data_IF_577561049096
#
_entry.id   IF_577561049096
#
_cell.length_a   1.000
_cell.length_b   1.000
_cell.length_c   1.000
_cell.angle_alpha   90.00
_cell.angle_beta   90.00
_cell.angle_gamma   90.00
#
_symmetry.space_group_name_H-M   'P 1'
#
loop_
_entity.id
_entity.type
_entity.pdbx_description
1 polymer ?
#
# COMPACT_ATOMS: atom_id res chain seq x y z
N UNK A 1 28.28 22.55 8.18
CA UNK A 1 26.82 21.92 7.23
C UNK A 1 26.32 21.36 8.26
N UNK A 2 25.30 21.75 8.43
CA UNK A 2 23.80 21.10 9.07
C UNK A 2 23.29 20.27 7.97
N UNK A 3 23.01 18.97 8.61
CA UNK A 3 22.73 18.15 8.05
C UNK A 3 21.01 17.93 8.31
N UNK A 4 20.18 17.84 7.64
CA UNK A 4 18.59 17.80 8.11
C UNK A 4 18.29 16.83 7.50
N UNK A 5 17.41 15.72 7.97
CA UNK A 5 16.28 14.68 7.13
C UNK A 5 15.00 14.83 7.27
N UNK A 6 14.78 15.16 5.96
CA UNK A 6 13.17 14.93 5.59
C UNK A 6 12.33 13.52 5.40
N UNK A 7 11.72 13.26 6.50
CA UNK A 7 10.87 11.85 5.97
C UNK A 7 9.51 12.28 5.75
N UNK A 8 9.35 11.98 4.66
CA UNK A 8 7.85 11.70 3.97
C UNK A 8 7.31 10.64 3.81
N UNK A 9 6.40 10.23 4.06
CA UNK A 9 5.30 9.11 3.77
C UNK A 9 4.13 9.31 2.93
N UNK A 10 3.88 8.88 0.78
CA UNK A 10 3.13 9.60 0.55
C UNK A 10 1.59 8.34 0.62
N UNK A 11 0.53 8.99 0.76
CA UNK A 11 -1.04 8.39 1.23
C UNK A 11 -1.96 8.07 -0.06
N UNK A 12 -1.27 8.67 -0.93
CA UNK A 12 -1.91 8.49 -2.36
C UNK A 12 -1.30 7.96 -3.74
N UNK A 13 -1.44 7.42 -4.57
CA UNK A 13 -0.48 7.12 -5.98
C UNK A 13 -0.95 8.36 -6.80
N UNK A 14 0.53 8.67 -7.70
CA UNK A 14 0.47 9.90 -8.24
C UNK A 14 1.75 10.17 -8.10
N UNK A 15 1.90 11.23 -9.20
CA UNK A 15 3.37 11.82 -9.39
C UNK A 15 3.21 13.12 -8.31
N UNK A 16 3.98 13.63 -7.15
CA UNK A 16 4.23 14.60 -6.57
C UNK A 16 5.26 15.16 -6.53
N UNK A 17 5.51 16.65 -7.04
CA UNK A 17 6.03 17.79 -7.30
C UNK A 17 7.17 18.02 -5.74
N UNK A 18 8.06 17.98 -5.18
CA UNK A 18 8.55 18.03 -4.02
C UNK A 18 9.31 19.42 -4.28
N UNK A 19 9.45 20.45 -3.64
CA UNK A 19 10.17 21.63 -3.91
C UNK A 19 10.73 21.84 -2.74
N UNK A 20 12.26 21.64 -2.71
CA UNK A 20 12.98 21.42 -1.62
C UNK A 20 13.94 23.50 -1.85
N UNK A 21 13.17 24.31 -1.23
CA UNK A 21 13.94 25.62 -1.21
C UNK A 21 15.01 25.85 0.11
N UNK A 22 16.29 26.43 -0.13
CA UNK A 22 17.22 26.84 0.59
C UNK A 22 17.19 28.14 1.23
N UNK A 23 16.82 28.59 1.83
CA UNK A 23 16.62 30.22 2.28
C UNK A 23 17.35 30.77 3.27
N UNK A 24 17.96 32.03 2.99
CA UNK A 24 19.01 32.34 3.54
C UNK A 24 18.30 33.74 3.82
N UNK A 25 17.98 34.46 5.40
CA UNK A 25 17.51 35.48 5.84
C UNK A 25 16.43 35.53 5.14
N UNK A 26 15.95 34.68 4.86
CA UNK A 26 14.09 34.99 4.05
C UNK A 26 14.22 34.88 2.62
N UNK A 27 15.26 34.70 1.76
CA UNK A 27 15.49 34.64 0.88
C UNK A 27 15.76 33.75 -0.07
N UNK A 28 15.25 33.15 -0.79
CA UNK A 28 15.34 31.65 -1.37
C UNK A 28 16.52 31.92 -2.70
N UNK A 29 18.21 31.01 -1.65
CA UNK A 29 19.17 31.44 -2.40
C UNK A 29 19.39 29.60 -3.53
N UNK A 30 18.39 28.89 -2.91
CA UNK A 30 18.73 27.53 -3.99
C UNK A 30 17.33 26.57 -3.97
N UNK A 31 16.80 26.11 -5.20
CA UNK A 31 15.75 24.96 -5.23
C UNK A 31 15.92 23.78 -5.98
N UNK A 32 15.69 23.14 -5.01
CA UNK A 32 15.76 21.61 -6.03
C UNK A 32 14.30 21.06 -5.84
N UNK A 33 13.35 20.72 -7.09
CA UNK A 33 12.12 20.09 -7.38
C UNK A 33 12.53 18.75 -8.08
N UNK A 34 11.92 17.50 -7.11
CA UNK A 34 12.40 16.19 -7.30
C UNK A 34 10.90 15.85 -7.72
N UNK A 35 10.34 14.94 -9.19
CA UNK A 35 8.86 14.30 -9.01
C UNK A 35 9.25 12.75 -8.68
N UNK A 36 8.20 12.57 -7.62
CA UNK A 36 8.23 11.18 -7.04
C UNK A 36 6.95 11.20 -7.57
N UNK A 37 7.13 9.77 -8.17
CA UNK A 37 6.15 9.03 -8.76
C UNK A 37 5.40 7.89 -7.50
N UNK A 38 4.46 8.01 -6.82
CA UNK A 38 4.36 7.25 -5.81
C UNK A 38 3.17 6.04 -6.46
N UNK A 39 3.75 4.86 -6.15
CA UNK A 39 2.83 3.43 -6.86
C UNK A 39 1.80 3.25 -5.80
N UNK A 40 0.90 2.27 -5.91
CA UNK A 40 0.01 1.86 -5.33
C UNK A 40 -0.77 0.60 -6.19
N UNK A 41 -1.05 -0.29 -5.86
CA UNK A 41 -1.70 -1.48 -6.53
C UNK A 41 -2.86 -1.17 -6.46
N UNK A 42 -3.93 -1.07 -7.49
CA UNK A 42 -4.95 -0.87 -7.75
C UNK A 42 -5.30 -2.23 -8.86
N UNK A 43 -6.87 -1.94 -8.31
CA UNK A 43 -7.59 -3.15 -9.66
C UNK A 43 -8.61 -2.83 -10.36
N UNK A 44 -8.70 -2.87 -11.63
CA UNK A 44 -10.05 -1.61 -12.70
C UNK A 44 -10.56 -3.08 -12.50
N UNK A 45 -11.79 -2.51 -11.95
CA UNK A 45 -13.16 -3.83 -12.26
C UNK A 45 -13.55 -3.79 -13.14
N UNK A 46 -13.63 -5.01 -13.68
CA UNK A 46 -14.69 -5.44 -15.11
C UNK A 46 -15.32 -5.50 -14.50
N UNK A 47 -16.43 -5.48 -15.67
CA UNK A 47 -18.01 -5.85 -15.79
C UNK A 47 -18.15 -6.95 -14.90
N UNK A 48 -19.36 -7.00 -14.43
CA UNK A 48 -19.64 -8.29 -13.38
C UNK A 48 -19.20 -8.55 -12.26
N UNK A 49 -17.68 -8.19 -12.03
CA UNK A 49 -16.96 -8.37 -10.62
C UNK A 49 -17.55 -7.70 -9.51
N UNK A 50 -17.61 -7.74 -8.58
CA UNK A 50 -17.97 -8.01 -6.95
C UNK A 50 -16.71 -7.88 -6.19
N UNK A 51 -17.18 -6.81 -5.15
CA UNK A 51 -15.75 -6.54 -3.64
C UNK A 51 -14.94 -7.79 -3.56
N UNK A 52 -15.89 -8.62 -3.04
CA UNK A 52 -15.72 -10.16 -2.57
C UNK A 52 -14.91 -11.20 -3.61
N UNK A 53 -14.73 -11.10 -5.26
CA UNK A 53 -14.24 -11.70 -5.87
C UNK A 53 -12.91 -11.11 -6.01
N UNK A 54 -12.77 -9.56 -6.01
CA UNK A 54 -11.58 -8.94 -5.93
C UNK A 54 -10.88 -8.98 -4.98
N UNK A 55 -11.62 -9.14 -3.52
CA UNK A 55 -10.91 -9.38 -2.22
C UNK A 55 -10.60 -10.84 -2.31
N UNK A 56 -11.25 -11.79 -3.01
CA UNK A 56 -10.30 -13.23 -3.51
C UNK A 56 -9.16 -12.62 -4.18
N UNK A 57 -9.45 -12.34 -5.43
CA UNK A 57 -8.08 -12.13 -6.42
C UNK A 57 -6.54 -11.72 -5.01
N UNK A 58 -6.60 -10.84 -4.17
CA UNK A 58 -5.54 -10.20 -3.54
C UNK A 58 -5.36 -10.44 -2.16
N UNK A 59 -6.07 -12.15 -1.88
CA UNK A 59 -6.16 -12.90 -0.24
C UNK A 59 -6.46 -12.16 0.78
N UNK A 60 -7.42 -11.05 0.60
CA UNK A 60 -7.93 -10.33 1.78
C UNK A 60 -9.12 -10.35 1.82
N UNK A 61 -9.99 -9.73 2.38
CA UNK A 61 -11.38 -9.73 3.15
C UNK A 61 -11.95 -8.28 2.06
N UNK A 62 -13.59 -8.50 1.57
CA UNK A 62 -14.08 -7.18 1.29
C UNK A 62 -14.14 -5.94 1.79
N UNK A 63 -14.19 -6.75 2.97
CA UNK A 63 -14.66 -5.35 4.40
C UNK A 63 -13.30 -4.79 3.97
N UNK A 64 -11.64 -5.36 4.32
CA UNK A 64 -10.51 -4.25 4.27
C UNK A 64 -10.25 -3.91 2.68
N UNK A 65 -10.85 -4.34 1.46
CA UNK A 65 -11.05 -3.04 0.55
C UNK A 65 -12.00 -2.51 0.43
N UNK A 66 -13.42 -2.50 1.32
CA UNK A 66 -14.06 -1.46 1.59
C UNK A 66 -13.50 -0.59 2.17
N UNK A 67 -12.99 -0.61 3.50
CA UNK A 67 -12.62 0.51 4.64
C UNK A 67 -11.71 0.98 3.45
N UNK A 68 -10.16 0.60 3.06
CA UNK A 68 -9.42 1.30 2.38
C UNK A 68 -9.98 2.36 1.09
N UNK A 69 -11.40 2.02 0.65
CA UNK A 69 -12.22 2.71 -0.98
C UNK A 69 -12.95 3.23 -0.04
N UNK A 70 -13.38 4.95 0.43
CA UNK A 70 -14.08 5.30 0.92
C UNK A 70 -15.18 5.82 -0.31
N UNK A 71 -14.55 6.01 -1.21
CA UNK A 71 -15.74 6.50 -2.72
C UNK A 71 -16.27 5.78 -2.80
N UNK A 72 -16.57 3.93 -2.52
CA UNK A 72 -17.23 2.96 -2.29
C UNK A 72 -18.92 3.44 -1.46
N UNK A 73 -20.07 3.75 -1.86
CA UNK A 73 -20.84 3.68 -1.38
C UNK A 73 -21.61 2.63 -0.98
N UNK A 74 -21.75 1.64 -1.63
CA UNK A 74 -22.39 0.34 -1.49
C UNK A 74 -21.25 -1.15 -1.42
N UNK A 75 -20.61 -1.96 -0.89
CA UNK A 75 -19.69 -3.14 -1.22
C UNK A 75 -20.54 -4.09 -2.54
N UNK A 76 -21.86 -3.88 -2.47
CA UNK A 76 -22.59 -5.00 -3.42
C UNK A 76 -21.98 -4.86 -5.06
N UNK A 77 -22.37 -2.91 -4.80
CA UNK A 77 -22.38 -2.30 -6.54
C UNK A 77 -21.04 -1.46 -6.18
N UNK A 78 -20.41 -2.04 -7.29
CA UNK A 78 -19.52 -1.51 -7.99
C UNK A 78 -19.64 -0.73 -9.52
N UNK A 79 -19.41 0.40 -9.24
CA UNK A 79 -19.98 0.84 -10.69
C UNK A 79 -18.74 0.31 -11.81
N UNK A 80 -19.44 -0.36 -12.59
CA UNK A 80 -18.93 -0.70 -13.48
C UNK A 80 -18.98 0.11 -14.99
N UNK A 81 -18.64 0.29 -16.12
CA UNK A 81 -18.76 1.03 -17.11
C UNK A 81 -19.59 -0.19 -18.11
N UNK A 82 -20.97 -0.33 -18.10
CA UNK A 82 -21.88 -0.91 -18.79
C UNK A 82 -21.43 -0.60 -20.63
N UNK A 83 -21.33 -2.19 -21.17
CA UNK A 83 -20.43 -2.06 -22.82
C UNK A 83 -21.96 -1.75 -23.83
N UNK A 84 -22.91 -0.87 -23.60
CA UNK A 84 -23.74 -0.17 -24.30
C UNK A 84 -23.51 0.85 -25.11
N UNK A 85 -22.88 0.34 -25.95
CA UNK A 85 -22.93 1.24 -27.38
C UNK A 85 -22.66 2.62 -27.55
N UNK A 86 -21.76 3.62 -27.35
CA UNK A 86 -21.88 4.92 -28.11
C UNK A 86 -20.55 5.30 -27.61
N UNK A 87 -19.63 4.92 -26.35
CA UNK A 87 -18.14 5.34 -26.24
C UNK A 87 -17.45 4.44 -25.37
N UNK A 88 -16.28 4.07 -25.97
CA UNK A 88 -15.48 2.59 -26.04
C UNK A 88 -14.79 2.84 -24.59
N UNK A 89 -14.86 2.20 -23.72
CA UNK A 89 -14.21 2.08 -22.28
C UNK A 89 -12.84 2.26 -22.40
N UNK A 90 -12.08 2.69 -23.27
CA UNK A 90 -10.86 2.90 -23.89
C UNK A 90 -10.75 4.90 -22.99
N UNK A 91 -12.04 5.38 -22.97
CA UNK A 91 -11.98 6.87 -21.76
C UNK A 91 -12.88 6.80 -20.80
N UNK A 92 -13.28 6.28 -20.25
CA UNK A 92 -14.26 6.03 -19.00
C UNK A 92 -12.89 5.56 -17.67
N UNK A 93 -12.35 6.27 -16.78
CA UNK A 93 -11.79 5.73 -15.74
C UNK A 93 -12.89 4.42 -14.67
N UNK A 94 -12.87 3.26 -15.18
CA UNK A 94 -13.86 2.42 -14.95
C UNK A 94 -13.55 2.62 -13.00
N UNK A 95 -14.45 2.00 -12.26
CA UNK A 95 -14.06 2.02 -11.48
C UNK A 95 -12.63 1.33 -10.18
N UNK A 96 -11.73 2.29 -9.97
CA UNK A 96 -10.49 1.63 -9.35
C UNK A 96 -10.86 1.18 -8.12
N UNK A 97 -10.27 -0.20 -7.75
CA UNK A 97 -10.06 -0.16 -6.16
C UNK A 97 -8.83 -0.17 -5.57
N UNK A 98 -8.45 0.43 -4.62
CA UNK A 98 -7.24 0.83 -4.51
C UNK A 98 -7.38 -0.70 -3.65
N UNK A 99 -5.94 -1.15 -3.55
CA UNK A 99 -5.57 -2.52 -3.09
C UNK A 99 -4.66 -2.27 -1.82
N UNK A 100 -3.58 -1.59 -2.01
CA UNK A 100 -2.49 -0.89 -1.10
C UNK A 100 -1.43 -0.44 -1.70
N UNK A 101 0.20 -1.01 -1.08
CA UNK A 101 1.17 0.00 -1.54
C UNK A 101 1.86 -1.38 -2.08
N UNK A 102 2.81 -0.85 -3.44
CA UNK A 102 3.92 -2.13 -3.44
C UNK A 102 5.22 -1.83 -2.42
N UNK A 103 5.26 -3.19 -1.78
CA UNK A 103 6.64 -3.33 -1.14
C UNK A 103 7.22 -4.18 -1.83
N UNK A 104 8.87 -3.98 -2.03
CA UNK A 104 9.46 -4.80 -2.07
C UNK A 104 9.79 -5.50 -1.09
N UNK A 105 10.04 -7.00 -0.47
CA UNK A 105 9.80 -7.60 0.28
C UNK A 105 11.10 -8.94 -0.23
N UNK A 106 12.17 -8.79 0.73
CA UNK A 106 13.43 -9.23 0.54
C UNK A 106 13.52 -11.26 1.22
N UNK A 107 14.34 -11.52 0.85
CA UNK A 107 14.36 -12.93 1.15
C UNK A 107 14.05 -13.34 2.52
N UNK A 108 14.86 -12.10 3.47
CA UNK A 108 15.19 -12.41 4.83
C UNK A 108 14.06 -11.31 5.74
N UNK A 109 13.19 -10.67 5.03
CA UNK A 109 12.59 -9.54 5.48
C UNK A 109 11.29 -9.94 6.21
N UNK A 110 11.63 -9.82 7.61
CA UNK A 110 10.24 -10.04 8.21
C UNK A 110 8.75 -9.01 8.44
N UNK A 111 8.39 -9.14 9.10
CA UNK A 111 7.21 -8.63 9.13
C UNK A 111 7.14 -7.03 9.37
N UNK A 112 7.82 -6.88 10.33
CA UNK A 112 8.20 -5.52 11.26
C UNK A 112 9.12 -4.68 10.53
N UNK A 113 9.96 -5.04 9.43
CA UNK A 113 10.64 -4.25 8.77
C UNK A 113 9.52 -3.34 7.67
N UNK A 114 8.81 -4.79 7.08
CA UNK A 114 7.43 -4.29 6.25
C UNK A 114 6.57 -3.13 6.97
N UNK A 115 6.52 -3.05 8.22
CA UNK A 115 5.38 -2.37 8.79
C UNK A 115 6.15 -0.72 9.35
N UNK A 116 7.29 -1.23 9.42
CA UNK A 116 8.34 0.32 9.65
C UNK A 116 8.66 1.15 8.18
N UNK A 117 8.79 0.31 6.79
CA UNK A 117 8.77 0.41 5.38
C UNK A 117 7.24 1.45 5.13
N UNK A 118 6.56 0.75 5.86
CA UNK A 118 5.05 1.54 5.28
C UNK A 118 4.48 2.76 6.38
N UNK A 119 5.17 2.59 7.59
CA UNK A 119 5.39 4.05 8.23
C UNK A 119 3.94 3.58 9.18
N UNK A 120 3.38 1.92 9.60
CA UNK A 120 1.92 1.80 9.70
C UNK A 120 2.23 0.89 11.17
N UNK A 121 1.18 0.61 11.49
CA UNK A 121 0.79 -0.20 12.50
C UNK A 121 1.26 -1.75 12.52
N UNK A 122 1.79 -2.73 13.09
CA UNK A 122 1.87 -4.18 12.83
C UNK A 122 0.20 -5.02 13.16
N UNK A 123 -0.66 -4.52 13.43
CA UNK A 123 -2.28 -4.47 13.51
C UNK A 123 -2.88 -4.28 12.44
N UNK A 124 -2.44 -2.72 11.60
CA UNK A 124 -3.13 -2.47 10.04
C UNK A 124 -2.57 -3.74 9.04
N UNK A 125 -1.04 -3.68 9.07
CA UNK A 125 -0.29 -4.72 7.70
C UNK A 125 -0.89 -5.95 8.34
N UNK A 126 -1.02 -6.76 9.60
CA UNK A 126 -1.37 -8.44 9.72
C UNK A 126 -3.02 -8.24 9.14
N UNK A 127 -3.96 -7.36 9.82
CA UNK A 127 -5.32 -7.62 9.71
C UNK A 127 -5.64 -7.72 8.51
N UNK A 128 -4.85 -7.09 7.52
CA UNK A 128 -5.16 -7.23 5.91
C UNK A 128 -4.98 -7.89 4.98
N UNK A 129 -3.76 -8.71 5.74
CA UNK A 129 -2.85 -9.69 4.66
C UNK A 129 -3.03 -11.14 5.64
N UNK A 130 -3.12 -11.21 6.52
CA UNK A 130 -3.30 -12.32 7.64
C UNK A 130 -3.09 -13.32 6.96
N UNK A 131 -4.02 -13.72 6.05
CA UNK A 131 -4.20 -14.87 4.83
C UNK A 131 -2.83 -15.13 4.30
N UNK A 132 -1.92 -13.93 3.82
CA UNK A 132 -0.78 -14.03 3.25
C UNK A 132 0.92 -13.91 4.61
N UNK A 133 0.00 -14.06 5.42
CA UNK A 133 1.15 -14.36 6.53
C UNK A 133 1.74 -15.79 7.11
N UNK A 134 2.66 -16.51 7.41
CA UNK A 134 3.11 -17.93 7.90
C UNK A 134 3.80 -17.63 8.98
N UNK A 135 3.84 -18.59 9.91
CA UNK A 135 4.79 -18.75 10.85
C UNK A 135 6.07 -19.57 10.51
N UNK A 136 7.32 -18.75 10.25
CA UNK A 136 8.59 -19.06 10.37
C UNK A 136 9.29 -19.44 11.98
N UNK A 137 9.33 -20.90 11.73
CA UNK A 137 10.03 -21.17 13.08
C UNK A 137 11.65 -20.94 13.13
N UNK A 138 11.90 -20.21 14.28
CA UNK A 138 13.51 -20.02 14.40
C UNK A 138 14.44 -20.85 14.35
N UNK A 139 15.33 -20.91 13.16
CA UNK A 139 16.49 -22.38 13.81
C UNK A 139 17.03 -21.92 14.61
N UNK A 140 16.82 -20.97 15.44
CA UNK A 140 18.05 -20.82 16.86
C UNK A 140 17.05 -21.46 18.41
N UNK A 141 17.95 -22.53 18.37
CA UNK A 141 16.72 -22.98 20.01
C UNK A 141 16.89 -21.73 20.92
N UNK A 142 17.43 -20.77 21.29
CA UNK A 142 17.18 -19.66 22.32
C UNK A 142 16.05 -18.55 22.12
N UNK A 143 15.63 -18.93 20.51
CA UNK A 143 14.63 -17.96 20.05
C UNK A 143 13.22 -18.88 19.83
N UNK A 144 13.09 -19.94 20.30
CA UNK A 144 12.16 -20.87 19.50
C UNK A 144 10.92 -20.82 19.94
N UNK A 145 10.83 -19.78 21.41
CA UNK A 145 9.27 -18.79 22.01
C UNK A 145 8.80 -17.59 21.12
N UNK A 146 9.62 -17.07 19.93
CA UNK A 146 9.21 -15.91 19.39
C UNK A 146 8.70 -16.56 17.63
N UNK A 147 7.43 -16.58 17.36
CA UNK A 147 6.99 -16.46 16.21
C UNK A 147 7.35 -15.38 15.15
N UNK A 148 8.14 -16.10 14.42
CA UNK A 148 8.27 -14.69 13.49
C UNK A 148 7.75 -15.16 12.05
N UNK A 149 6.27 -13.41 12.45
CA UNK A 149 5.42 -13.97 10.90
C UNK A 149 6.00 -13.33 9.55
N UNK A 150 5.71 -14.00 8.57
CA UNK A 150 6.14 -13.71 7.51
C UNK A 150 5.64 -13.37 5.97
N UNK A 151 5.77 -13.24 5.24
CA UNK A 151 4.85 -12.93 3.90
C UNK A 151 5.05 -13.76 3.11
N UNK A 152 4.23 -14.62 2.79
CA UNK A 152 3.98 -15.87 2.01
C UNK A 152 4.54 -16.09 0.41
N UNK A 153 6.17 -16.04 0.36
CA UNK A 153 6.96 -15.66 -0.50
C UNK A 153 8.40 -16.12 -0.42
N UNK A 154 8.49 -17.47 -0.61
CA UNK A 154 9.69 -18.19 0.08
C UNK A 154 10.95 -17.97 -0.61
N UNK A 155 10.99 -17.11 -1.86
CA UNK A 155 12.38 -18.01 -2.21
C UNK A 155 12.84 -16.65 -3.36
N UNK A 156 12.41 -15.35 -3.49
CA UNK A 156 12.85 -14.29 -4.17
C UNK A 156 12.38 -12.85 -3.93
N UNK A 157 13.40 -11.76 -4.03
CA UNK A 157 12.83 -10.27 -3.83
C UNK A 157 11.94 -9.92 -4.86
N UNK A 158 10.81 -10.25 -4.24
CA UNK A 158 9.32 -9.77 -5.06
C UNK A 158 9.10 -8.73 -4.65
N UNK A 159 8.30 -7.98 -5.66
CA UNK A 159 7.35 -6.53 -4.89
C UNK A 159 5.92 -7.23 -5.09
N UNK A 160 5.63 -7.09 -3.71
CA UNK A 160 3.92 -7.43 -3.82
C UNK A 160 3.43 -6.60 -3.26
N UNK A 161 1.78 -6.32 -3.34
CA UNK A 161 0.80 -5.79 -2.88
C UNK A 161 0.57 -6.27 -1.36
N UNK A 162 0.90 -4.92 -0.46
CA UNK A 162 0.48 -4.90 0.99
C UNK A 162 -0.91 -4.27 1.04
N UNK A 163 -2.19 -4.94 1.26
CA UNK A 163 -2.93 -4.65 1.67
C UNK A 163 -3.36 -3.04 2.72
N UNK A 164 -3.57 -2.09 2.72
CA UNK A 164 -3.12 -1.29 4.07
C UNK A 164 -3.68 0.16 3.88
N UNK A 165 -4.50 0.86 4.35
CA UNK A 165 -5.18 2.30 4.72
C UNK A 165 -4.42 2.98 4.53
N UNK A 166 -3.39 3.03 5.26
CA UNK A 166 -2.14 3.84 5.76
C UNK A 166 -2.87 4.79 6.92
N UNK A 167 -3.83 4.88 7.55
CA UNK A 167 -4.97 5.59 7.93
C UNK A 167 -4.47 5.61 9.72
N UNK A 168 -3.29 4.95 9.91
CA UNK A 168 -3.00 4.53 11.72
C UNK A 168 -2.12 5.35 11.60
N UNK A 169 -2.18 6.27 12.75
CA UNK A 169 -1.11 7.78 13.03
C UNK A 169 -0.90 6.59 14.96
N UNK A 170 0.29 5.86 14.63
CA UNK A 170 1.39 5.62 15.90
C UNK A 170 1.66 6.79 15.59
N UNK A 171 1.33 7.80 16.86
CA UNK A 171 2.07 8.84 17.25
C UNK A 171 3.90 8.52 17.76
N UNK A 172 4.12 9.39 17.59
CA UNK A 172 5.89 9.81 17.50
C UNK A 172 5.48 10.53 18.94
N UNK A 173 5.93 10.03 19.94
CA UNK A 173 6.37 10.64 21.13
C UNK A 173 8.30 11.03 20.70
#
# INVERSE_FOLDING_TARGET
>A
CMNGELSWIPRRTGVFLVDFKILKAGVNVESLRLAVNVLFCEHRVKPGETLQQIAGLYQTSWQALFSINPHLQNPRELPTCIENIFEPCENIKGTRIQIGRIVRVNRTQNIAETVQQLGGSFTEVAMHNYERLYSRSSTNPALDRIVVFDLKHSHEDVDICIISSMTDQCFTV
#
